data_IF_008856176551
#
_entry.id   IF_008856176551
#
_cell.length_a   1.000
_cell.length_b   1.000
_cell.length_c   1.000
_cell.angle_alpha   90.00
_cell.angle_beta   90.00
_cell.angle_gamma   90.00
#
_symmetry.space_group_name_H-M   'P 1'
#
loop_
_entity.id
_entity.type
_entity.pdbx_description
1 polymer ?
#
# COMPACT_ATOMS: atom_id res chain seq x y z
N UNK A 1 3.29 -7.93 14.31
CA UNK A 1 4.62 -6.56 14.20
C UNK A 1 3.73 -5.47 14.22
N UNK A 2 4.47 -4.17 15.08
CA UNK A 2 3.82 -2.67 15.23
C UNK A 2 4.05 -2.02 14.35
N UNK A 3 3.05 -1.08 13.90
CA UNK A 3 3.87 0.04 12.54
C UNK A 3 5.44 0.82 12.88
N UNK A 4 5.47 0.59 13.69
CA UNK A 4 6.76 0.98 13.93
C UNK A 4 7.99 0.11 13.23
N UNK A 5 8.14 -1.16 13.86
CA UNK A 5 8.74 -2.41 13.49
C UNK A 5 8.76 -2.27 11.93
N UNK A 6 7.49 -1.98 11.38
CA UNK A 6 7.50 -2.18 10.04
C UNK A 6 8.61 -0.86 9.34
N UNK A 7 8.19 -0.29 9.65
CA UNK A 7 9.17 1.51 9.36
C UNK A 7 10.63 0.79 9.33
N UNK A 8 11.49 0.36 10.56
CA UNK A 8 12.50 -0.16 10.67
C UNK A 8 13.23 -0.77 9.84
N UNK A 9 11.97 -2.07 9.52
CA UNK A 9 12.43 -2.86 8.21
C UNK A 9 12.41 -2.45 7.10
N UNK A 10 11.48 -1.47 6.71
CA UNK A 10 11.13 -0.61 5.40
C UNK A 10 12.70 -0.04 5.21
N UNK A 11 13.09 0.86 6.18
CA UNK A 11 14.26 1.45 5.77
C UNK A 11 15.64 0.43 5.68
N UNK A 12 15.58 -0.23 6.07
CA UNK A 12 17.05 -1.53 6.05
C UNK A 12 16.56 -2.04 4.60
N UNK A 13 15.59 -2.40 4.58
CA UNK A 13 14.97 -3.09 3.18
C UNK A 13 15.15 -2.09 2.21
N UNK A 14 14.76 -1.05 2.29
CA UNK A 14 14.82 0.17 0.89
C UNK A 14 15.67 0.20 -0.16
N UNK A 15 17.24 -0.29 0.10
CA UNK A 15 17.82 -0.60 -1.34
C UNK A 15 17.26 -1.85 -1.99
N UNK A 16 16.79 -2.85 -1.12
CA UNK A 16 15.95 -3.92 -2.27
C UNK A 16 15.13 -3.44 -3.07
N UNK A 17 14.64 -2.48 -2.74
CA UNK A 17 13.34 -1.70 -3.88
C UNK A 17 13.95 -0.43 -4.68
N UNK A 18 15.50 -0.59 -4.89
CA UNK A 18 16.03 0.90 -5.28
C UNK A 18 16.29 2.03 -4.58
N UNK A 19 15.73 1.84 -3.39
CA UNK A 19 15.08 3.53 -2.93
C UNK A 19 16.39 3.65 -1.71
N UNK A 20 16.69 5.38 -1.06
CA UNK A 20 17.69 5.27 -0.25
C UNK A 20 16.95 5.09 1.15
N UNK A 21 17.91 4.87 2.12
CA UNK A 21 17.51 4.39 3.48
C UNK A 21 16.51 6.25 4.23
N UNK A 22 17.42 6.96 3.73
CA UNK A 22 17.00 8.67 4.48
C UNK A 22 15.80 8.97 3.48
N UNK A 23 15.50 8.75 2.23
CA UNK A 23 14.21 9.03 1.28
C UNK A 23 13.04 8.20 2.31
N UNK A 24 13.57 7.38 2.61
CA UNK A 24 12.05 6.18 3.15
C UNK A 24 12.01 6.59 4.75
N UNK A 25 13.41 7.26 5.07
CA UNK A 25 13.16 7.63 6.48
C UNK A 25 11.96 8.84 6.51
N UNK A 26 12.11 9.66 5.62
CA UNK A 26 11.45 11.10 5.26
C UNK A 26 9.73 11.05 5.33
N UNK A 27 9.62 10.24 4.43
CA UNK A 27 8.35 9.62 4.20
C UNK A 27 7.80 8.92 5.13
N UNK A 28 8.29 7.99 6.09
CA UNK A 28 7.80 6.78 6.98
C UNK A 28 6.81 7.53 7.76
N UNK A 29 7.04 8.77 8.36
CA UNK A 29 5.61 9.07 8.99
C UNK A 29 4.44 9.43 8.23
N UNK A 30 4.58 9.91 7.14
CA UNK A 30 3.45 10.24 6.00
C UNK A 30 2.56 8.51 5.65
N UNK A 31 3.61 7.61 5.57
CA UNK A 31 3.07 6.06 5.42
C UNK A 31 2.14 5.92 6.74
N UNK A 32 2.98 5.87 7.76
CA UNK A 32 2.20 5.70 9.22
C UNK A 32 0.61 6.13 9.12
N UNK A 33 0.91 7.81 8.77
CA UNK A 33 -0.34 8.32 8.97
C UNK A 33 -0.98 7.90 8.11
N UNK A 34 -0.71 7.31 6.81
CA UNK A 34 -2.07 6.28 6.13
C UNK A 34 -2.51 5.11 6.30
N UNK A 35 -1.58 4.27 6.65
CA UNK A 35 -1.63 3.16 7.54
C UNK A 35 -2.53 3.05 8.62
N UNK A 36 -2.77 4.23 9.61
CA UNK A 36 -3.72 4.28 11.20
C UNK A 36 -4.89 4.24 10.28
N UNK A 37 -5.53 4.71 9.15
CA UNK A 37 -6.20 4.87 9.00
C UNK A 37 -6.95 3.28 8.14
N UNK A 38 -6.44 2.42 7.99
CA UNK A 38 -6.48 1.27 7.51
C UNK A 38 -6.36 0.42 9.02
N UNK A 39 -7.47 -0.41 9.16
CA UNK A 39 -7.42 -1.66 10.57
C UNK A 39 -6.69 -2.64 10.65
N UNK A 40 -5.82 -2.92 9.93
CA UNK A 40 -5.21 -4.17 9.93
C UNK A 40 -3.63 -3.88 9.69
N UNK A 41 -2.69 -4.62 10.51
CA UNK A 41 -1.22 -4.19 10.28
C UNK A 41 -0.55 -4.94 8.82
N UNK A 42 -0.77 -5.49 8.52
CA UNK A 42 -0.70 -6.73 7.88
C UNK A 42 -1.87 -6.94 6.66
N UNK A 43 -1.89 -7.34 5.42
CA UNK A 43 -2.62 -7.68 4.72
C UNK A 43 -2.30 -9.09 3.24
N UNK A 44 -3.19 -9.77 2.81
CA UNK A 44 -2.80 -10.84 2.20
C UNK A 44 -2.73 -10.46 1.00
N UNK A 45 -1.61 -10.44 -0.04
CA UNK A 45 -1.54 -9.86 -1.10
C UNK A 45 -1.52 -11.31 -2.38
N UNK A 46 -2.20 -11.69 -2.74
CA UNK A 46 -2.30 -12.78 -4.26
C UNK A 46 -1.14 -12.34 -4.72
N UNK A 47 0.18 -13.20 -5.14
CA UNK A 47 0.80 -13.25 -6.04
C UNK A 47 1.54 -14.88 -6.58
N UNK A 48 2.30 -14.51 -7.57
CA UNK A 48 3.24 -15.23 -8.43
C UNK A 48 4.19 -15.97 -7.49
N UNK A 49 4.48 -17.28 -7.90
CA UNK A 49 5.96 -17.64 -7.02
C UNK A 49 7.15 -16.47 -7.53
N UNK A 50 7.65 -15.63 -8.88
CA UNK A 50 8.54 -14.72 -8.82
C UNK A 50 7.69 -13.32 -7.79
N UNK A 51 7.05 -13.53 -6.88
CA UNK A 51 6.69 -12.28 -6.11
C UNK A 51 5.70 -10.82 -6.84
N UNK A 52 5.84 -11.25 -7.79
CA UNK A 52 4.39 -10.51 -8.84
C UNK A 52 2.74 -10.45 -8.28
N UNK A 53 2.73 -9.23 -7.90
CA UNK A 53 1.23 -9.05 -7.37
C UNK A 53 0.38 -9.12 -8.32
N UNK A 54 -0.73 -10.11 -8.10
CA UNK A 54 -1.69 -10.37 -9.18
C UNK A 54 -2.57 -9.15 -9.20
N UNK A 55 -2.47 -8.51 -10.61
CA UNK A 55 -3.34 -7.33 -10.48
C UNK A 55 -4.51 -7.38 -11.42
N UNK A 56 -5.98 -6.89 -11.43
CA UNK A 56 -6.94 -7.34 -11.73
C UNK A 56 -7.04 -5.51 -12.71
N UNK A 57 -7.39 -5.76 -13.73
CA UNK A 57 -7.50 -4.55 -14.85
C UNK A 57 -9.67 -4.26 -14.88
N UNK A 58 -9.42 -3.28 -14.35
CA UNK A 58 -11.13 -2.73 -14.29
C UNK A 58 -11.59 -2.10 -15.48
N UNK A 59 -12.08 -2.18 -15.88
CA UNK A 59 -12.89 -1.10 -17.12
C UNK A 59 -13.83 -0.12 -16.68
N UNK A 60 -13.78 0.89 -17.09
CA UNK A 60 -15.09 1.72 -16.28
C UNK A 60 -16.23 1.75 -17.25
N UNK A 61 -17.62 1.08 -16.61
CA UNK A 61 -18.70 0.62 -16.93
C UNK A 61 -19.26 1.20 -18.13
N UNK A 62 -18.68 2.70 -18.28
CA UNK A 62 -19.70 3.83 -18.82
C UNK A 62 -18.79 4.50 -20.26
N UNK A 63 -17.70 3.89 -19.91
CA UNK A 63 -16.39 4.44 -20.60
C UNK A 63 -15.39 3.18 -20.85
N UNK A 64 -15.34 2.60 -21.86
CA UNK A 64 -14.04 1.59 -22.55
C UNK A 64 -13.15 1.70 -22.23
N UNK A 65 -12.82 2.99 -22.42
CA UNK A 65 -11.42 3.65 -23.05
C UNK A 65 -10.28 3.94 -21.82
N UNK A 66 -11.18 3.32 -20.59
CA UNK A 66 -11.02 4.03 -18.81
C UNK A 66 -10.36 2.85 -18.38
N UNK A 67 -9.12 1.83 -18.30
CA UNK A 67 -8.93 1.06 -17.30
C UNK A 67 -8.18 1.37 -16.11
N UNK A 68 -8.46 0.74 -15.49
CA UNK A 68 -7.60 0.52 -13.77
C UNK A 68 -7.16 -0.48 -13.34
N UNK A 69 -5.61 -0.60 -13.00
CA UNK A 69 -4.84 -1.69 -13.13
C UNK A 69 -5.34 -1.77 -11.16
N UNK A 70 -5.69 -2.67 -9.99
CA UNK A 70 -5.75 -2.84 -8.76
C UNK A 70 -5.21 -4.19 -8.37
N UNK A 71 -5.11 -4.23 -7.49
CA UNK A 71 -4.55 -5.10 -6.40
C UNK A 71 -5.32 -5.05 -5.09
N UNK A 72 -5.79 -6.20 -4.68
CA UNK A 72 -6.42 -6.67 -3.56
C UNK A 72 -5.51 -6.97 -2.47
N UNK A 73 -5.80 -6.32 -1.36
CA UNK A 73 -5.51 -6.78 -0.05
C UNK A 73 -6.60 -7.20 0.74
N UNK A 74 -5.89 -8.08 1.57
CA UNK A 74 -7.05 -9.37 1.99
C UNK A 74 -6.98 -9.08 3.11
N UNK A 75 -8.26 -9.57 4.45
CA UNK A 75 -7.51 -9.35 5.66
C UNK A 75 -6.94 -10.56 6.28
N UNK A 76 -7.37 -11.77 5.67
CA UNK A 76 -6.96 -13.05 6.21
C UNK A 76 -6.57 -14.23 4.69
N UNK A 77 -5.99 -14.72 4.63
CA UNK A 77 -5.56 -15.96 4.12
C UNK A 77 -6.62 -17.07 3.63
N UNK A 78 -7.66 -17.15 4.32
CA UNK A 78 -8.89 -17.57 4.10
C UNK A 78 -10.09 -16.36 3.14
N UNK A 79 -9.74 -15.04 3.25
CA UNK A 79 -10.81 -14.44 2.10
C UNK A 79 -9.93 -14.54 1.11
N UNK A 80 -8.57 -13.99 0.89
CA UNK A 80 -7.46 -14.08 -0.54
C UNK A 80 -7.76 -15.61 -1.36
N UNK A 81 -8.27 -16.58 -0.65
CA UNK A 81 -8.10 -17.93 -1.03
C UNK A 81 -9.52 -18.04 -1.92
N UNK A 82 -10.48 -17.28 -1.18
CA UNK A 82 -11.99 -17.26 -1.22
C UNK A 82 -12.64 -16.41 -2.47
N UNK A 83 -11.85 -14.93 -2.65
CA UNK A 83 -11.65 -13.72 -3.76
C UNK A 83 -12.21 -14.57 -5.13
N UNK A 84 -12.92 -14.20 -5.95
CA UNK A 84 -13.05 -14.49 -7.30
C UNK A 84 -12.04 -14.10 -8.33
N UNK A 85 -10.74 -13.30 -7.33
CA UNK A 85 -9.48 -13.04 -8.20
C UNK A 85 -8.29 -14.30 -7.88
N UNK A 86 -8.75 -14.83 -6.94
CA UNK A 86 -7.74 -16.30 -6.38
C UNK A 86 -8.06 -17.20 -7.81
N UNK A 87 -6.53 -16.96 -9.05
CA UNK A 87 -7.01 -17.87 -9.39
C UNK A 87 -6.61 -19.54 -9.54
N UNK A 88 -7.64 -20.37 -9.81
CA UNK A 88 -7.50 -21.99 -10.07
C UNK A 88 -6.28 -22.60 -10.45
N UNK A 89 -4.82 -21.63 -10.14
CA UNK A 89 -3.78 -21.49 -10.54
C UNK A 89 -2.59 -22.03 -9.08
N UNK A 90 -1.75 -23.02 -8.95
CA UNK A 90 -0.82 -23.50 -8.49
C UNK A 90 0.65 -22.67 -7.38
N UNK A 91 0.79 -22.13 -9.11
CA UNK A 91 1.31 -20.91 -9.16
C UNK A 91 1.30 -19.37 -8.30
N UNK A 92 0.14 -19.28 -7.70
CA UNK A 92 -0.34 -18.16 -6.86
C UNK A 92 -0.66 -18.19 -5.50
N UNK A 93 -0.09 -17.65 -5.04
CA UNK A 93 -0.45 -17.78 -3.24
C UNK A 93 -0.79 -16.34 -2.94
N UNK A 94 -1.27 -16.55 -1.74
CA UNK A 94 -1.90 -15.51 -1.05
C UNK A 94 -0.26 -15.11 0.31
N UNK A 95 0.47 -14.03 0.25
CA UNK A 95 1.56 -13.64 1.48
C UNK A 95 0.68 -12.49 2.38
N UNK A 96 1.45 -12.61 3.42
CA UNK A 96 1.26 -12.02 4.59
C UNK A 96 2.02 -10.57 4.37
N UNK A 97 1.80 -9.18 4.06
CA UNK A 97 2.61 -7.98 3.79
C UNK A 97 2.65 -7.24 4.63
N UNK A 98 3.38 -6.57 5.68
CA UNK A 98 3.16 -5.53 6.40
C UNK A 98 2.27 -4.31 5.16
N UNK A 99 1.10 -3.90 6.03
CA UNK A 99 0.95 -2.50 5.41
C UNK A 99 1.39 -1.43 5.10
N UNK A 100 2.72 -1.20 5.96
CA UNK A 100 3.20 0.33 5.33
C UNK A 100 4.25 -0.16 4.37
N UNK A 101 4.47 -1.69 3.94
CA UNK A 101 6.05 -2.13 3.02
C UNK A 101 4.51 -2.08 1.61
N UNK A 102 3.31 -2.72 1.80
CA UNK A 102 2.27 -2.23 0.82
C UNK A 102 2.29 -0.78 -0.13
N UNK A 103 2.19 0.15 1.34
CA UNK A 103 1.95 1.31 0.72
C UNK A 103 3.14 2.04 0.18
N UNK A 104 4.68 2.03 0.70
CA UNK A 104 5.42 2.32 0.38
C UNK A 104 5.56 1.04 -1.75
N UNK A 105 5.85 -0.01 -1.50
CA UNK A 105 5.88 -0.30 -3.19
C UNK A 105 4.73 0.04 -4.11
N UNK A 106 3.67 0.22 -3.46
CA UNK A 106 2.83 0.90 -4.45
C UNK A 106 3.20 1.96 -4.93
N UNK A 107 3.82 3.24 -4.49
CA UNK A 107 4.78 4.30 -4.97
C UNK A 107 5.43 3.95 -6.37
N UNK A 108 6.39 2.37 -6.14
CA UNK A 108 7.25 2.09 -7.14
C UNK A 108 6.61 1.17 -8.65
N UNK A 109 5.54 1.18 -7.88
CA UNK A 109 4.80 -0.33 -9.18
C UNK A 109 4.04 1.10 -9.85
N UNK A 110 4.86 1.10 -10.89
CA UNK A 110 3.97 1.94 -12.39
C UNK A 110 2.68 1.23 -12.84
N UNK A 111 2.18 -0.05 -13.07
CA UNK A 111 1.48 -0.40 -13.80
C UNK A 111 0.05 -0.49 -12.52
N UNK A 112 0.11 0.06 -11.29
CA UNK A 112 -0.73 -0.45 -9.99
C UNK A 112 -1.58 1.49 -9.95
N UNK A 113 -2.36 1.45 -10.47
CA UNK A 113 -3.18 2.49 -10.26
C UNK A 113 -3.70 2.78 -8.54
N UNK A 114 -4.57 1.73 -8.12
CA UNK A 114 -4.48 1.49 -6.61
C UNK A 114 -4.92 0.25 -6.00
N UNK A 115 -4.91 0.39 -4.89
CA UNK A 115 -4.85 -1.30 -4.03
C UNK A 115 -6.15 -1.00 -3.29
N UNK A 116 -7.16 -1.69 -2.93
CA UNK A 116 -8.00 -2.17 -2.71
C UNK A 116 -7.92 -3.10 -0.87
N UNK A 117 -8.40 -2.57 -0.18
CA UNK A 117 -7.98 -3.13 1.16
C UNK A 117 -9.43 -3.13 2.22
N UNK A 118 -9.25 -5.01 2.09
CA UNK A 118 -10.60 -5.42 2.66
C UNK A 118 -10.44 -5.54 4.43
N UNK A 119 -11.27 -4.32 5.10
CA UNK A 119 -11.06 -4.25 6.40
C UNK A 119 -12.11 -5.50 7.25
N UNK A 120 -12.77 -5.76 7.01
CA UNK A 120 -13.54 -6.37 7.48
C UNK A 120 -13.55 -8.50 6.95
N UNK A 121 -12.78 -9.14 7.44
CA UNK A 121 -12.82 -10.85 7.35
C UNK A 121 -14.41 -11.28 6.58
N UNK A 122 -14.16 -11.96 5.76
CA UNK A 122 -15.88 -12.63 5.01
C UNK A 122 -16.28 -11.93 4.05
N UNK A 123 -16.08 -10.64 4.03
CA UNK A 123 -16.48 -9.46 3.26
C UNK A 123 -16.26 -9.11 2.31
N UNK A 124 -15.88 -9.41 1.17
CA UNK A 124 -15.25 -8.75 0.38
C UNK A 124 -15.95 -7.28 -0.78
N UNK A 125 -17.12 -7.20 -0.59
CA UNK A 125 -18.02 -6.41 -0.95
C UNK A 125 -17.39 -5.07 -1.04
N UNK A 126 -16.99 -4.70 0.01
CA UNK A 126 -16.57 -3.04 0.71
C UNK A 126 -15.37 -3.00 1.01
N UNK A 127 -14.32 -2.62 0.13
CA UNK A 127 -13.36 -2.12 0.56
C UNK A 127 -12.40 -0.80 1.12
N UNK A 128 -11.89 -0.34 1.30
CA UNK A 128 -11.51 0.98 1.10
C UNK A 128 -9.88 0.87 0.25
N UNK A 129 -10.15 1.65 -0.91
CA UNK A 129 -9.63 2.02 -1.68
C UNK A 129 -8.58 3.07 -1.47
N UNK A 130 -6.87 2.85 -1.86
CA UNK A 130 -6.18 3.74 -1.80
C UNK A 130 -5.58 3.94 -3.42
N UNK A 131 -5.80 4.84 -3.81
CA UNK A 131 -4.66 5.63 -5.01
C UNK A 131 -3.63 5.87 -4.89
N UNK A 132 -2.91 5.45 -6.30
CA UNK A 132 -0.97 5.58 -6.02
C UNK A 132 -0.99 7.50 -6.33
N UNK A 133 -2.25 7.88 -6.73
CA UNK A 133 -2.29 9.64 -6.58
C UNK A 133 -2.59 10.09 -5.35
N UNK A 134 -3.64 9.53 -4.62
CA UNK A 134 -3.99 9.80 -3.58
C UNK A 134 -2.59 9.68 -2.16
N UNK A 135 -1.76 8.73 -2.21
CA UNK A 135 -0.42 8.28 -1.49
C UNK A 135 0.25 9.38 -1.54
N UNK A 136 0.70 9.22 -3.23
CA UNK A 136 1.58 10.58 -3.77
C UNK A 136 1.52 11.76 -3.04
N UNK A 137 0.13 12.66 -3.20
CA UNK A 137 -0.35 13.10 -2.76
C UNK A 137 -0.01 13.90 -1.68
N UNK A 138 -0.38 12.93 -0.78
CA UNK A 138 -0.74 12.74 0.71
C UNK A 138 0.99 12.84 0.97
N UNK A 139 2.10 11.88 0.95
CA UNK A 139 2.84 11.94 1.14
C UNK A 139 4.02 13.73 0.59
N UNK A 140 3.06 14.11 -0.43
CA UNK A 140 3.93 15.68 -0.77
C UNK A 140 3.25 16.27 -0.12
N UNK A 141 2.41 16.78 0.77
CA UNK A 141 1.57 17.75 1.47
C UNK A 141 2.14 17.64 2.74
N UNK A 142 2.36 16.24 3.41
CA UNK A 142 3.14 15.97 4.90
C UNK A 142 4.62 16.72 4.52
N UNK A 143 5.62 16.21 3.51
CA UNK A 143 6.97 16.71 3.42
C UNK A 143 6.95 18.04 3.20
N UNK A 144 5.64 18.85 2.71
CA UNK A 144 5.49 20.38 2.51
C UNK A 144 5.26 20.72 3.84
N UNK A 145 3.96 20.15 5.00
CA UNK A 145 3.88 20.70 6.00
C UNK A 145 5.29 20.59 7.08
N UNK A 146 5.68 19.49 7.11
CA UNK A 146 7.42 19.65 7.95
C UNK A 146 8.02 20.68 7.09
N UNK A 147 8.75 20.67 6.44
CA UNK A 147 9.65 21.93 5.81
C UNK A 147 8.80 23.32 6.22
N UNK A 148 7.43 23.54 6.37
CA UNK A 148 6.84 24.93 6.39
C UNK A 148 7.16 25.05 8.15
N UNK A 149 6.98 24.19 9.00
CA UNK A 149 6.75 23.41 10.22
C UNK A 149 8.41 24.18 10.93
N UNK A 150 9.37 23.20 9.99
CA UNK A 150 11.01 23.48 10.46
C UNK A 150 11.50 25.06 10.05
N UNK A 151 10.67 25.62 9.47
CA UNK A 151 10.91 27.02 9.33
C UNK A 151 10.87 28.30 10.22
N UNK A 152 9.59 27.94 11.22
CA UNK A 152 9.18 28.49 12.32
C UNK A 152 10.45 28.73 13.28
N UNK A 153 11.17 29.67 13.46
CA UNK A 153 11.65 29.88 14.60
C UNK A 153 11.75 29.04 16.32
N UNK A 154 12.34 28.81 16.89
CA UNK A 154 12.14 28.62 18.18
C UNK A 154 11.82 29.13 19.67
N UNK A 155 11.25 29.99 19.28
CA UNK A 155 11.62 31.10 20.09
C UNK A 155 10.62 32.59 19.80
N UNK A 156 8.88 31.85 20.30
CA UNK A 156 8.49 32.91 20.58
C UNK A 156 7.50 32.19 22.18
N UNK A 157 7.99 32.17 23.20
CA UNK A 157 7.44 31.89 24.00
C UNK A 157 8.04 31.88 25.45
#
# INVERSE_FOLDING_TARGET
MNPEQQIQMLIEQAPQYGANPTDVQTIAPALLTIASRLKHPQYFILQTLEQNWLMTTLTHRTQSNLTKNVVYAFPTLKDAAASPQAPNDPQVMALPIPVVQILFQMLAMKPVDSIVFFETPGNLHSGTEISRQNLQDGIRLYVQQQRKSSRLPPDMA
#
